data_IF_593569708496
#
_entry.id   IF_593569708496
#
_cell.length_a   1.000
_cell.length_b   1.000
_cell.length_c   1.000
_cell.angle_alpha   90.00
_cell.angle_beta   90.00
_cell.angle_gamma   90.00
#
_symmetry.space_group_name_H-M   'P 1'
#
loop_
_entity.id
_entity.type
_entity.pdbx_description
1 polymer ?
#
# COMPACT_ATOMS: atom_id res chain seq x y z
N UNK A 1 -1.80 -12.49 20.18
CA UNK A 1 -1.07 -11.72 18.92
C UNK A 1 -1.16 -12.89 18.19
N UNK A 2 -2.03 -12.17 17.37
CA UNK A 2 -2.73 -12.44 15.92
C UNK A 2 -1.92 -12.37 15.26
N UNK A 3 -0.71 -13.10 14.17
CA UNK A 3 -0.03 -12.99 13.64
C UNK A 3 -1.15 -12.47 12.19
N UNK A 4 -0.90 -11.25 11.54
CA UNK A 4 -1.17 -11.47 10.14
C UNK A 4 -0.72 -12.12 9.30
N UNK A 5 -0.75 -13.27 9.26
CA UNK A 5 -0.51 -14.52 8.13
C UNK A 5 -0.29 -14.12 6.85
N UNK A 6 1.03 -14.07 6.42
CA UNK A 6 1.78 -13.70 5.41
C UNK A 6 0.85 -14.54 4.34
N UNK A 7 0.31 -13.20 3.18
CA UNK A 7 -0.69 -14.21 2.12
C UNK A 7 0.52 -14.48 1.05
N UNK A 8 1.41 -13.93 0.86
CA UNK A 8 2.54 -14.50 0.23
C UNK A 8 3.50 -14.82 0.48
N UNK A 9 3.75 -16.26 0.57
CA UNK A 9 5.12 -16.66 1.43
C UNK A 9 6.21 -16.59 0.53
N UNK A 10 7.66 -16.57 0.73
CA UNK A 10 8.96 -16.87 0.08
C UNK A 10 8.46 -18.05 -1.19
N UNK A 11 9.14 -17.70 -2.17
CA UNK A 11 8.50 -18.69 -3.80
C UNK A 11 7.15 -18.19 -3.88
N UNK A 12 6.03 -17.79 -3.51
CA UNK A 12 4.78 -17.66 -3.98
C UNK A 12 5.01 -16.59 -5.30
N UNK A 13 4.02 -16.93 -6.35
CA UNK A 13 3.67 -15.89 -7.24
C UNK A 13 2.73 -14.83 -7.18
N UNK A 14 3.15 -13.54 -7.14
CA UNK A 14 1.55 -12.02 -7.35
C UNK A 14 2.10 -11.77 -9.51
N UNK A 15 0.62 -11.75 -9.67
CA UNK A 15 0.41 -11.15 -11.25
C UNK A 15 0.00 -9.59 -10.74
N UNK A 16 0.41 -9.13 -11.45
CA UNK A 16 -0.15 -7.35 -11.72
C UNK A 16 -0.32 -7.15 -13.05
N UNK A 17 -0.77 -6.29 -13.28
CA UNK A 17 -1.65 -5.46 -14.04
C UNK A 17 -1.01 -4.23 -14.17
N UNK A 18 -0.31 -3.94 -14.97
CA UNK A 18 0.15 -1.94 -14.92
C UNK A 18 -0.45 -1.58 -15.59
N UNK A 19 -0.48 -0.10 -14.89
CA UNK A 19 -1.15 0.87 -15.53
C UNK A 19 -1.79 1.37 -16.94
N UNK A 20 -0.43 0.66 -17.36
CA UNK A 20 -0.40 1.05 -19.17
C UNK A 20 -0.75 -0.90 -19.92
N UNK A 21 -2.02 -1.55 -18.99
CA UNK A 21 -2.27 -2.78 -19.56
C UNK A 21 -1.37 -3.83 -19.83
N UNK A 22 0.21 -3.58 -19.02
CA UNK A 22 0.77 -4.70 -18.89
C UNK A 22 0.96 -5.63 -18.05
N UNK A 23 0.72 -7.07 -18.24
CA UNK A 23 1.10 -7.94 -17.13
C UNK A 23 2.40 -7.90 -16.55
N UNK A 24 2.69 -8.39 -15.32
CA UNK A 24 3.75 -8.59 -14.53
C UNK A 24 3.65 -9.57 -13.55
N UNK A 25 4.27 -10.54 -14.07
CA UNK A 25 4.47 -11.56 -12.92
C UNK A 25 5.44 -11.20 -12.24
N UNK A 26 5.55 -11.71 -10.76
CA UNK A 26 6.74 -11.07 -9.58
C UNK A 26 6.55 -12.76 -8.57
N UNK A 27 7.93 -13.00 -8.20
CA UNK A 27 8.40 -14.02 -7.89
C UNK A 27 8.25 -13.20 -6.11
N UNK A 28 7.81 -13.54 -5.01
CA UNK A 28 8.29 -13.29 -3.57
C UNK A 28 9.16 -13.57 -3.24
N UNK A 29 10.02 -12.87 -3.05
CA UNK A 29 11.62 -13.31 -2.28
C UNK A 29 11.57 -13.29 -0.71
N UNK A 30 10.68 -12.19 -0.10
CA UNK A 30 10.69 -12.03 1.50
C UNK A 30 9.70 -11.12 1.54
N UNK A 31 9.06 -10.95 2.91
CA UNK A 31 8.11 -9.81 3.36
C UNK A 31 8.89 -8.84 4.21
N UNK A 32 8.64 -7.43 4.13
CA UNK A 32 9.27 -6.44 4.79
C UNK A 32 8.24 -6.61 6.36
N UNK A 33 8.50 -7.13 7.30
CA UNK A 33 7.28 -7.08 8.43
C UNK A 33 7.69 -6.04 9.51
N UNK A 34 6.59 -5.31 10.49
CA UNK A 34 5.42 -6.02 9.92
C UNK A 34 4.59 -5.03 9.70
N UNK A 35 3.85 -5.58 8.57
CA UNK A 35 2.41 -4.55 7.78
C UNK A 35 2.17 -3.44 8.45
N UNK A 36 1.75 -2.39 8.34
CA UNK A 36 0.92 -1.63 9.08
C UNK A 36 -0.08 -1.14 8.02
N UNK A 37 0.20 0.22 6.69
CA UNK A 37 -0.92 0.17 6.26
C UNK A 37 -0.78 -0.29 4.57
N UNK A 38 0.29 -1.21 4.62
CA UNK A 38 0.10 -2.04 2.87
C UNK A 38 1.24 -3.10 3.85
N UNK A 39 0.90 -4.25 2.65
CA UNK A 39 1.94 -5.31 2.47
C UNK A 39 3.10 -5.02 1.25
N UNK A 40 4.46 -5.26 1.98
CA UNK A 40 5.50 -4.95 1.43
C UNK A 40 6.45 -6.09 1.27
N UNK A 41 7.06 -6.17 -0.16
CA UNK A 41 7.75 -7.62 -0.17
C UNK A 41 8.46 -7.13 -1.21
N UNK A 42 9.90 -7.69 -1.14
CA UNK A 42 11.21 -8.19 -1.57
C UNK A 42 10.36 -8.88 -2.70
N UNK A 43 10.76 -8.66 -4.67
CA UNK A 43 10.36 -9.01 -5.48
C UNK A 43 11.18 -9.49 -6.37
N UNK A 44 10.87 -10.24 -7.48
CA UNK A 44 11.63 -10.69 -8.62
C UNK A 44 10.99 -10.59 -9.88
N UNK A 45 11.14 -9.80 -10.99
CA UNK A 45 10.21 -9.77 -11.98
C UNK A 45 10.37 -11.06 -12.70
N UNK A 46 9.73 -12.28 -13.33
CA UNK A 46 8.85 -13.08 -13.80
C UNK A 46 8.68 -13.68 -15.66
N UNK A 47 8.82 -13.65 -16.76
CA UNK A 47 10.48 -14.13 -16.97
C UNK A 47 11.14 -12.48 -16.37
N UNK A 48 12.72 -12.91 -16.31
CA UNK A 48 13.59 -11.13 -16.06
C UNK A 48 14.01 -10.45 -17.56
N UNK A 49 12.97 -9.45 -17.04
CA UNK A 49 13.06 -8.29 -17.80
C UNK A 49 14.48 -7.43 -17.47
N UNK A 50 14.74 -7.12 -19.11
CA UNK A 50 16.01 -6.31 -19.34
C UNK A 50 15.60 -4.99 -18.85
N UNK A 51 13.93 -4.68 -18.71
CA UNK A 51 13.93 -2.89 -18.29
C UNK A 51 13.47 -3.05 -16.84
N UNK A 52 13.71 -3.91 -16.28
CA UNK A 52 13.09 -3.96 -14.76
C UNK A 52 14.37 -4.68 -14.08
N UNK A 53 14.97 -4.05 -12.90
CA UNK A 53 16.21 -4.93 -11.94
C UNK A 53 15.37 -5.74 -11.58
N UNK A 54 16.33 -6.62 -11.23
CA UNK A 54 16.49 -8.32 -10.95
C UNK A 54 15.28 -7.58 -9.32
N UNK A 55 15.65 -7.25 -8.39
CA UNK A 55 14.85 -7.45 -7.33
C UNK A 55 14.23 -5.74 -6.93
N UNK A 56 13.37 -5.60 -6.73
CA UNK A 56 11.92 -4.80 -6.11
C UNK A 56 11.48 -5.19 -5.14
N UNK A 57 10.58 -3.56 -4.95
CA UNK A 57 9.88 -3.87 -3.80
C UNK A 57 8.44 -3.36 -4.77
N UNK A 58 7.29 -4.56 -3.94
CA UNK A 58 6.42 -4.52 -4.33
C UNK A 58 5.75 -4.13 -2.86
N UNK A 59 4.44 -2.71 -3.39
CA UNK A 59 3.64 -2.44 -1.96
C UNK A 59 2.45 -2.57 -2.51
N UNK A 60 1.53 -3.44 -1.57
CA UNK A 60 0.12 -3.84 -2.05
C UNK A 60 -0.89 -3.26 -1.06
N UNK A 61 -1.45 -2.37 -0.98
CA UNK A 61 -3.02 -1.78 -0.47
C UNK A 61 -4.03 -2.79 -0.56
N UNK A 62 -3.98 -3.60 0.50
CA UNK A 62 -4.92 -4.53 0.38
C UNK A 62 -5.95 -4.56 2.03
N UNK A 63 -6.89 -3.52 1.51
CA UNK A 63 -7.82 -3.65 2.77
C UNK A 63 -7.92 -4.43 3.80
N UNK A 64 -7.72 -5.46 3.34
CA UNK A 64 -7.44 -6.87 4.34
C UNK A 64 -6.34 -6.78 5.55
N UNK A 65 -5.50 -5.99 5.13
CA UNK A 65 -3.92 -6.07 5.97
C UNK A 65 -3.70 -4.68 6.60
N UNK A 66 -4.78 -3.73 6.83
CA UNK A 66 -4.73 -2.57 7.16
C UNK A 66 -4.51 -2.16 8.91
N UNK A 67 -3.79 -2.26 9.28
CA UNK A 67 -3.45 -2.19 10.78
C UNK A 67 -4.82 -1.57 11.54
N UNK A 68 -5.79 -0.80 11.15
CA UNK A 68 -6.77 -0.33 11.87
C UNK A 68 -7.69 -0.97 12.02
N UNK A 69 -7.56 -2.80 11.42
CA UNK A 69 -8.02 -3.82 12.02
C UNK A 69 -8.16 -4.28 13.06
N UNK A 70 -6.94 -4.30 13.28
CA UNK A 70 -5.84 -5.38 14.46
C UNK A 70 -5.84 -4.46 16.02
N UNK A 71 -5.64 -3.18 15.63
CA UNK A 71 -5.90 -2.38 16.93
C UNK A 71 -6.84 -1.23 17.17
N UNK A 72 -7.41 -1.12 17.56
CA UNK A 72 -8.85 0.15 17.76
C UNK A 72 -7.97 1.10 18.24
N UNK A 73 -7.52 2.48 17.86
CA UNK A 73 -7.18 3.25 18.61
C UNK A 73 -7.61 4.01 20.00
N UNK A 74 -8.75 3.39 20.47
CA UNK A 74 -9.32 3.26 21.81
C UNK A 74 -9.91 1.78 22.14
N UNK A 75 -9.21 1.36 23.35
CA UNK A 75 -9.56 0.00 23.73
C UNK A 75 -11.31 0.28 24.24
N UNK A 76 -12.17 -0.11 23.78
CA UNK A 76 -13.61 0.04 24.26
C UNK A 76 -14.00 -1.52 24.35
N UNK A 77 -14.48 -1.67 25.37
CA UNK A 77 -15.31 -3.22 25.96
C UNK A 77 -16.33 -3.81 24.79
N UNK A 78 -16.80 -3.28 23.89
CA UNK A 78 -17.64 -3.40 22.51
C UNK A 78 -17.65 -3.06 21.06
N UNK A 79 -15.98 -2.41 21.06
CA UNK A 79 -15.54 -2.60 19.58
C UNK A 79 -15.32 -3.45 19.02
N UNK A 80 -16.66 -3.83 18.30
CA UNK A 80 -16.61 -5.11 16.84
C UNK A 80 -15.36 -5.10 16.02
N UNK A 81 -14.42 -6.00 15.47
CA UNK A 81 -13.74 -6.24 15.44
C UNK A 81 -14.56 -6.09 13.95
N UNK A 82 -13.99 -5.25 12.84
CA UNK A 82 -14.56 -5.59 11.55
C UNK A 82 -13.59 -6.21 10.88
N UNK A 83 -13.71 -7.81 10.93
CA UNK A 83 -12.19 -8.46 10.47
C UNK A 83 -13.56 -8.69 9.10
N UNK A 84 -12.63 -8.88 7.72
CA UNK A 84 -13.38 -8.56 6.41
C UNK A 84 -13.82 -10.24 6.14
N UNK A 85 -14.60 -9.97 5.26
CA UNK A 85 -15.24 -11.20 4.71
C UNK A 85 -15.24 -11.13 3.24
N UNK A 86 -15.55 -12.15 2.39
CA UNK A 86 -15.30 -12.20 1.29
C UNK A 86 -16.63 -11.69 0.23
N UNK A 87 -17.86 -11.92 1.51
CA UNK A 87 -19.40 -11.76 1.52
C UNK A 87 -19.70 -9.89 1.25
N UNK A 88 -18.91 -9.39 2.51
CA UNK A 88 -19.13 -7.87 2.48
C UNK A 88 -18.31 -6.90 1.42
N UNK A 89 -17.54 -7.87 0.99
CA UNK A 89 -16.41 -7.21 -0.19
C UNK A 89 -17.28 -7.48 -1.20
N UNK A 90 -18.20 -8.39 -1.72
CA UNK A 90 -18.50 -8.04 -2.76
C UNK A 90 -20.05 -7.15 -2.97
N UNK A 91 -20.80 -7.48 -1.54
CA UNK A 91 -21.74 -6.30 -1.03
C UNK A 91 -20.49 -5.04 -1.48
N UNK A 92 -19.98 -4.64 -1.03
CA UNK A 92 -19.42 -3.12 -1.06
C UNK A 92 -19.69 -2.94 -2.52
N UNK A 93 -18.93 -3.83 -3.58
CA UNK A 93 -18.68 -3.48 -5.22
C UNK A 93 -20.04 -2.57 -5.71
N UNK A 94 -21.29 -3.10 -5.48
CA UNK A 94 -22.73 -2.25 -6.07
C UNK A 94 -23.29 -1.27 -5.09
N UNK A 95 -22.62 -1.24 -3.91
CA UNK A 95 -22.91 -0.20 -3.15
C UNK A 95 -21.77 1.61 -3.81
N UNK A 96 -20.38 1.07 -4.08
CA UNK A 96 -19.79 1.72 -4.68
C UNK A 96 -20.04 2.08 -6.38
N UNK A 97 -20.33 1.35 -7.03
CA UNK A 97 -20.97 1.45 -8.39
C UNK A 97 -22.11 2.34 -8.20
N UNK A 98 -23.26 2.29 -7.19
CA UNK A 98 -24.38 2.97 -7.36
C UNK A 98 -24.25 4.39 -6.94
N UNK A 99 -23.63 4.82 -5.56
CA UNK A 99 -23.17 6.04 -5.77
C UNK A 99 -22.20 7.00 -6.22
N UNK A 100 -20.99 5.92 -7.24
CA UNK A 100 -20.81 6.59 -8.51
C UNK A 100 -21.52 6.90 -9.40
N UNK A 101 -22.37 6.48 -9.82
CA UNK A 101 -23.81 6.44 -10.88
C UNK A 101 -24.93 7.85 -10.36
N UNK A 102 -24.49 7.89 -9.12
CA UNK A 102 -25.62 8.72 -8.20
C UNK A 102 -26.98 8.47 -7.67
N UNK A 103 -27.13 7.17 -7.87
CA UNK A 103 -28.33 6.07 -7.74
C UNK A 103 -28.12 6.28 -6.33
N UNK A 104 -27.57 6.29 -5.39
CA UNK A 104 -27.46 6.26 -4.25
C UNK A 104 -26.86 7.23 -3.62
N UNK A 105 -27.16 7.73 -2.57
CA UNK A 105 -26.61 8.97 -1.60
C UNK A 105 -25.31 8.56 -0.71
N UNK A 106 -24.50 8.62 -1.01
CA UNK A 106 -23.09 8.36 -0.48
C UNK A 106 -22.95 8.41 1.49
N UNK A 107 -22.95 7.66 1.82
CA UNK A 107 -23.31 7.83 3.32
C UNK A 107 -21.81 7.73 3.98
N UNK A 108 -21.02 7.58 2.97
CA UNK A 108 -19.19 7.81 4.27
C UNK A 108 -18.92 9.34 3.36
N UNK A 109 -19.60 10.41 3.03
CA UNK A 109 -18.99 11.19 2.78
C UNK A 109 -18.09 12.21 2.51
N UNK A 110 -17.18 12.34 1.00
CA UNK A 110 -16.24 12.47 0.88
C UNK A 110 -14.83 13.58 1.77
N UNK A 111 -15.13 14.34 2.88
CA UNK A 111 -14.93 15.28 3.80
C UNK A 111 -14.72 13.91 5.15
N UNK A 112 -14.76 12.44 5.09
CA UNK A 112 -15.10 11.42 6.03
C UNK A 112 -14.35 10.08 5.46
N UNK A 113 -13.78 10.24 4.14
CA UNK A 113 -12.56 9.17 3.99
C UNK A 113 -11.65 8.71 5.44
N UNK A 114 -11.37 10.25 6.09
CA UNK A 114 -10.44 9.84 6.87
C UNK A 114 -11.62 9.34 8.81
N UNK A 115 -12.78 9.29 8.62
CA UNK A 115 -13.50 8.70 9.94
C UNK A 115 -14.32 7.46 9.67
N UNK A 116 -14.24 6.40 10.15
CA UNK A 116 -14.80 5.02 9.78
C UNK A 116 -15.97 5.42 10.04
N UNK A 117 -16.88 4.08 9.15
CA UNK A 117 -18.03 4.09 9.96
C UNK A 117 -18.67 4.26 11.61
N UNK A 118 -20.02 4.19 11.48
CA UNK A 118 -20.73 3.95 12.55
C UNK A 118 -20.61 2.85 12.85
N UNK A 119 -19.66 2.37 14.21
CA UNK A 119 -19.71 0.99 15.35
C UNK A 119 -20.44 -0.15 14.75
N UNK A 120 -21.82 0.44 14.51
CA UNK A 120 -23.21 -0.30 14.05
C UNK A 120 -23.49 -0.64 12.58
N UNK A 121 -22.19 0.22 11.77
CA UNK A 121 -22.90 0.45 10.35
C UNK A 121 -22.55 -1.30 9.38
N UNK A 122 -23.34 -1.35 8.29
CA UNK A 122 -23.64 -3.15 7.95
C UNK A 122 -21.93 -3.12 7.42
N UNK A 123 -21.75 -4.59 7.61
CA UNK A 123 -20.09 -4.70 6.87
C UNK A 123 -20.01 -4.28 5.85
N UNK A 124 -20.38 -4.47 4.89
CA UNK A 124 -20.07 -3.89 3.58
C UNK A 124 -19.66 -2.53 3.86
N UNK A 125 -20.55 -1.30 4.32
CA UNK A 125 -20.31 0.06 4.49
C UNK A 125 -18.79 -0.08 5.43
N UNK A 126 -18.44 -0.63 5.84
CA UNK A 126 -16.09 -0.77 6.54
C UNK A 126 -15.98 -1.48 5.91
N UNK A 127 -16.46 -2.23 4.46
CA UNK A 127 -15.08 -2.99 3.39
C UNK A 127 -15.32 -1.68 2.19
N UNK A 128 -15.91 -0.84 2.04
CA UNK A 128 -15.83 0.17 1.22
C UNK A 128 -15.21 1.56 1.79
N UNK A 129 -15.33 1.66 3.08
CA UNK A 129 -14.50 2.79 3.98
C UNK A 129 -12.94 2.25 4.08
N UNK A 130 -12.74 0.85 3.90
CA UNK A 130 -11.38 0.73 3.83
C UNK A 130 -10.54 0.33 2.36
N UNK A 131 -11.74 0.12 1.60
CA UNK A 131 -11.47 0.21 0.60
C UNK A 131 -10.99 2.11 -0.09
N UNK A 132 -11.68 3.03 0.11
CA UNK A 132 -11.29 4.48 -0.01
C UNK A 132 -10.21 4.56 0.88
N UNK A 133 -9.56 4.25 2.01
CA UNK A 133 -8.56 4.43 2.53
C UNK A 133 -7.37 4.32 1.83
N UNK A 134 -7.56 3.46 1.34
CA UNK A 134 -6.55 2.36 0.39
C UNK A 134 -6.30 3.24 -0.82
N UNK A 135 -7.19 3.32 -0.90
CA UNK A 135 -7.10 3.88 -2.48
C UNK A 135 -6.59 5.39 -2.53
N UNK A 136 -6.99 6.32 -1.58
CA UNK A 136 -6.75 7.29 -0.97
C UNK A 136 -4.86 7.38 -0.84
N UNK A 137 -4.41 6.71 0.06
CA UNK A 137 -3.30 5.90 0.53
C UNK A 137 -2.36 5.93 -0.87
N UNK A 138 -2.95 4.97 -1.90
CA UNK A 138 -2.03 4.65 -3.11
C UNK A 138 -1.84 5.68 -3.81
N UNK A 139 -3.15 6.44 -4.51
CA UNK A 139 -3.28 7.66 -5.17
C UNK A 139 -2.33 9.19 -4.63
N UNK A 140 -2.33 8.99 -3.25
CA UNK A 140 -1.29 9.86 -2.46
C UNK A 140 0.29 9.29 -2.57
N UNK A 141 0.47 8.26 -2.74
CA UNK A 141 1.61 8.21 -2.63
C UNK A 141 1.99 8.19 -4.34
N UNK A 142 1.90 7.44 -4.85
CA UNK A 142 1.52 7.59 -6.64
C UNK A 142 2.00 9.12 -6.89
N UNK A 143 1.30 10.20 -6.38
CA UNK A 143 1.19 11.30 -6.79
C UNK A 143 2.39 11.89 -6.33
N UNK A 144 3.00 11.45 -4.81
CA UNK A 144 4.35 11.61 -4.07
C UNK A 144 5.39 11.48 -5.26
N UNK A 145 5.60 10.09 -5.99
CA UNK A 145 6.47 9.72 -6.92
C UNK A 145 6.66 10.60 -8.50
N UNK A 146 5.62 11.03 -8.73
CA UNK A 146 5.60 11.79 -9.67
C UNK A 146 6.18 13.36 -9.82
N UNK A 147 5.43 13.58 -8.53
CA UNK A 147 6.16 15.29 -8.16
C UNK A 147 7.77 14.88 -7.58
N UNK A 148 8.50 14.09 -7.41
CA UNK A 148 9.39 13.61 -7.18
C UNK A 148 10.25 13.32 -7.87
N UNK A 149 10.16 12.91 -9.25
CA UNK A 149 11.23 12.56 -10.14
C UNK A 149 12.29 12.85 -10.51
N UNK A 150 12.65 14.30 -10.43
CA UNK A 150 13.64 14.61 -10.48
C UNK A 150 15.08 14.07 -8.70
N UNK A 151 14.51 13.43 -7.77
CA UNK A 151 15.40 13.06 -6.93
C UNK A 151 14.95 11.43 -6.69
N UNK A 152 14.42 11.03 -7.80
CA UNK A 152 13.97 9.40 -7.80
C UNK A 152 15.60 8.51 -8.32
N UNK A 153 15.89 7.61 -7.54
CA UNK A 153 17.35 7.04 -7.83
C UNK A 153 18.62 7.47 -7.48
N UNK A 154 18.29 8.71 -6.01
CA UNK A 154 19.54 9.10 -5.84
C UNK A 154 18.88 9.60 -4.35
N UNK A 155 18.34 10.57 -3.91
CA UNK A 155 17.86 10.40 -2.24
C UNK A 155 16.40 9.86 -1.92
N UNK A 156 15.33 9.56 -2.64
CA UNK A 156 14.12 8.55 -2.75
C UNK A 156 14.45 7.46 -3.42
N UNK A 157 13.91 6.23 -3.57
CA UNK A 157 13.74 4.82 -4.67
C UNK A 157 13.44 5.60 -6.23
N UNK A 158 13.75 4.75 -6.81
CA UNK A 158 12.84 4.97 -8.27
C UNK A 158 11.49 4.67 -8.32
N UNK A 159 10.90 4.66 -8.67
CA UNK A 159 9.23 4.15 -9.27
C UNK A 159 9.17 3.62 -10.31
N UNK A 160 9.46 2.30 -10.76
CA UNK A 160 9.22 1.31 -11.68
C UNK A 160 7.64 1.66 -12.24
N UNK A 161 6.26 1.50 -11.68
CA UNK A 161 5.03 1.91 -11.84
C UNK A 161 3.90 1.55 -10.91
N UNK A 162 2.79 1.64 -10.89
CA UNK A 162 1.52 1.20 -10.35
C UNK A 162 0.40 0.71 -11.12
N UNK A 163 -0.06 -0.16 -10.24
CA UNK A 163 -1.65 -0.96 -10.94
C UNK A 163 -2.11 -1.75 -10.03
N UNK A 164 -2.39 -3.09 -10.53
CA UNK A 164 -3.28 -3.61 -9.50
C UNK A 164 -2.89 -5.57 -9.50
N UNK A 165 -3.35 -5.90 -8.45
CA UNK A 165 -2.44 -6.84 -8.07
C UNK A 165 -4.09 -7.57 -8.28
N UNK A 166 -3.42 -9.03 -9.56
CA UNK A 166 -4.94 -9.87 -9.83
C UNK A 166 -4.77 -10.58 -9.10
N UNK A 167 -6.56 -10.70 -8.18
CA UNK A 167 -6.64 -11.61 -7.28
C UNK A 167 -6.77 -13.51 -8.08
N UNK A 168 -6.68 -14.49 -7.07
CA UNK A 168 -6.73 -15.74 -7.69
C UNK A 168 -8.42 -15.54 -8.13
N UNK A 169 -9.21 -16.67 -8.80
CA UNK A 169 -10.24 -16.64 -9.75
C UNK A 169 -11.52 -16.75 -7.94
N UNK A 170 -12.62 -16.07 -7.92
CA UNK A 170 -13.18 -16.47 -6.57
C UNK A 170 -12.69 -15.80 -5.38
N UNK A 171 -11.69 -15.86 -4.96
CA UNK A 171 -11.13 -15.38 -3.40
C UNK A 171 -11.28 -13.58 -3.13
N UNK A 172 -11.50 -12.75 -4.70
CA UNK A 172 -11.62 -11.43 -3.68
C UNK A 172 -13.14 -10.50 -5.06
N UNK A 173 -13.39 -9.86 -4.56
CA UNK A 173 -14.46 -9.17 -5.53
C UNK A 173 -13.05 -7.71 -5.96
N UNK A 174 -12.28 -7.66 -5.09
CA UNK A 174 -11.70 -6.67 -5.92
C UNK A 174 -9.83 -6.92 -6.20
N UNK A 175 -9.12 -5.78 -6.92
CA UNK A 175 -8.40 -5.86 -7.52
C UNK A 175 -7.36 -4.43 -6.45
N UNK A 176 -6.97 -5.28 -5.57
CA UNK A 176 -5.58 -4.94 -4.44
C UNK A 176 -5.05 -3.74 -5.61
N UNK A 177 -4.70 -2.33 -5.18
CA UNK A 177 -3.92 -1.47 -6.10
C UNK A 177 -2.11 -1.72 -4.94
N UNK A 178 -1.38 -1.94 -6.26
CA UNK A 178 0.33 -1.63 -6.01
C UNK A 178 0.93 -0.93 -6.41
N UNK A 179 2.09 -0.86 -5.96
CA UNK A 179 3.40 0.34 -6.47
C UNK A 179 4.69 -0.65 -6.68
N UNK A 180 5.30 -0.39 -7.72
CA UNK A 180 6.48 -1.06 -7.80
C UNK A 180 7.64 -0.43 -7.52
N UNK A 181 8.80 -0.35 -6.83
CA UNK A 181 9.77 0.57 -6.72
C UNK A 181 11.00 0.01 -6.40
N UNK A 182 11.71 0.41 -6.49
CA UNK A 182 13.68 0.22 -6.27
C UNK A 182 13.86 -0.32 -4.98
N UNK A 183 14.74 -1.43 -4.69
CA UNK A 183 15.10 -2.09 -3.81
C UNK A 183 16.56 -1.20 -3.33
N UNK A 184 16.47 -1.08 -2.49
CA UNK A 184 18.10 -0.49 -2.11
C UNK A 184 18.70 -1.05 -1.28
N UNK A 185 19.41 -1.84 -1.54
CA UNK A 185 20.66 -2.68 -0.87
C UNK A 185 21.25 -1.81 0.48
N UNK A 186 21.50 -1.70 1.48
CA UNK A 186 22.08 -0.95 2.33
C UNK A 186 22.27 -1.94 4.00
N UNK A 187 22.27 -0.88 4.82
CA UNK A 187 21.65 -0.67 6.43
C UNK A 187 21.02 0.18 6.56
N UNK A 188 19.67 -0.44 6.77
CA UNK A 188 18.54 0.34 7.50
C UNK A 188 19.12 1.29 8.59
N UNK A 189 18.55 2.43 8.87
CA UNK A 189 18.70 3.54 10.18
C UNK A 189 18.54 3.01 11.30
N UNK A 190 16.99 1.83 11.48
CA UNK A 190 16.65 1.47 12.83
C UNK A 190 17.97 0.32 13.43
N UNK A 191 19.09 -0.27 12.65
CA UNK A 191 20.37 -0.81 12.81
C UNK A 191 21.67 0.09 13.13
N UNK A 192 21.43 1.15 12.79
CA UNK A 192 22.50 2.00 13.08
C UNK A 192 22.73 2.45 15.11
N UNK A 193 23.71 2.54 15.14
CA UNK A 193 23.76 2.97 16.83
C UNK A 193 24.16 4.42 16.59
N UNK A 194 22.94 5.36 17.18
CA UNK A 194 23.27 6.71 16.81
C UNK A 194 24.20 7.30 17.48
N UNK A 195 24.81 6.96 18.49
CA UNK A 195 25.82 7.55 19.29
C UNK A 195 27.13 7.49 18.52
N UNK A 196 27.23 6.23 17.81
CA UNK A 196 28.79 5.49 17.18
C UNK A 196 28.42 5.82 15.78
N UNK A 197 27.92 6.17 14.96
CA UNK A 197 27.88 6.98 13.61
C UNK A 197 27.91 8.25 13.33
N UNK A 198 29.36 8.37 12.97
CA UNK A 198 29.17 9.84 12.10
C UNK A 198 29.06 9.73 10.73
N UNK A 199 28.02 9.88 10.61
CA UNK A 199 27.14 10.23 9.46
C UNK A 199 28.34 11.16 8.55
N UNK A 200 28.35 10.46 7.36
CA UNK A 200 29.46 11.58 6.55
C UNK A 200 28.57 12.77 6.04
N UNK A 201 29.23 13.86 5.72
CA UNK A 201 28.30 14.64 5.38
C UNK A 201 27.65 14.64 3.75
N UNK A 202 28.37 13.94 2.85
CA UNK A 202 28.25 13.02 1.80
C UNK A 202 26.76 12.88 1.54
N UNK A 203 26.43 12.66 2.88
CA UNK A 203 24.82 11.52 3.01
C UNK A 203 23.95 12.56 3.54
N UNK A 204 24.55 13.67 4.62
CA UNK A 204 23.49 14.16 5.30
C UNK A 204 23.20 15.25 4.25
N UNK A 205 24.16 15.98 3.58
CA UNK A 205 23.93 17.36 3.19
C UNK A 205 22.82 17.06 1.66
N UNK A 206 23.13 16.02 0.90
CA UNK A 206 21.63 15.54 -0.11
C UNK A 206 20.43 15.83 0.71
N UNK A 207 20.19 14.84 1.89
CA UNK A 207 18.98 14.81 2.57
C UNK A 207 17.96 15.87 3.07
N UNK A 208 18.91 16.77 3.57
CA UNK A 208 18.66 18.17 3.93
C UNK A 208 18.01 18.98 2.82
N UNK A 209 19.12 18.99 1.74
CA UNK A 209 18.22 19.55 0.62
C UNK A 209 17.66 19.13 -0.12
N UNK A 210 17.07 17.73 -0.09
CA UNK A 210 15.87 16.95 -0.40
C UNK A 210 14.53 16.98 0.25
N UNK A 211 14.81 17.12 1.52
CA UNK A 211 13.65 17.99 2.72
C UNK A 211 13.29 19.17 2.16
N UNK A 212 14.32 19.91 1.92
CA UNK A 212 13.82 21.32 1.94
C UNK A 212 13.31 21.49 0.13
N UNK A 213 13.68 20.90 -0.72
CA UNK A 213 12.68 21.09 -1.76
C UNK A 213 11.14 20.00 -2.13
N UNK A 214 11.18 19.05 -1.12
CA UNK A 214 10.02 18.31 -0.65
C UNK A 214 8.66 19.52 -0.47
N UNK A 215 8.90 20.74 0.21
CA UNK A 215 8.18 21.70 0.59
C UNK A 215 8.30 23.05 -1.05
N UNK A 216 9.13 22.86 -1.69
CA UNK A 216 8.98 23.51 -2.99
C UNK A 216 7.86 22.76 -3.90
N UNK A 217 8.02 21.49 -3.50
CA UNK A 217 7.22 20.81 -4.65
C UNK A 217 5.81 20.61 -4.03
N UNK A 218 5.12 21.15 -3.12
CA UNK A 218 4.07 20.93 -2.38
C UNK A 218 3.35 19.52 -1.89
N UNK A 219 4.79 19.13 -1.53
CA UNK A 219 4.63 17.59 -0.02
C UNK A 219 5.00 17.83 0.96
#
# INVERSE_FOLDING_TARGET
SALVENPFPPGSRIDMRLANGEFLSLQVIEPFLPFTKSQVFLVRPEPASRELPHELVLKIYDPRYIDDRLKPKVPTPNLLRHSWTLEAEIEAGPYRREVAEGKRPDELSAECSLRPPMQRAEPYLWEEHYYRVMEDSWKSEKYAFNQLISLQGTVIPKFYGSGNVIPLPNTRAIQPFAILMEYIHGTTLATIDPVKVNVPPAIFYPMLDAVKTFGDLGM
#
